data_IF_959090755327
#
_entry.id   IF_959090755327
#
_cell.length_a   1.000
_cell.length_b   1.000
_cell.length_c   1.000
_cell.angle_alpha   90.00
_cell.angle_beta   90.00
_cell.angle_gamma   90.00
#
_symmetry.space_group_name_H-M   'P 1'
#
loop_
_entity.id
_entity.type
_entity.pdbx_description
1 polymer ?
#
# COMPACT_ATOMS: atom_id res chain seq x y z
N UNK A 1 18.59 11.93 2.97
CA UNK A 1 18.37 11.26 4.34
C UNK A 1 16.80 10.51 4.10
N UNK A 2 15.90 11.63 3.58
CA UNK A 2 14.42 11.30 2.82
C UNK A 2 14.31 9.55 2.78
N UNK A 3 14.97 9.59 1.50
CA UNK A 3 15.08 8.29 0.88
C UNK A 3 15.21 7.14 1.61
N UNK A 4 16.48 7.30 2.32
CA UNK A 4 17.28 5.94 3.65
C UNK A 4 16.02 5.68 4.18
N UNK A 5 14.96 6.63 4.80
CA UNK A 5 14.30 6.60 5.71
C UNK A 5 12.97 6.02 5.05
N UNK A 6 12.45 6.30 4.05
CA UNK A 6 11.14 5.72 3.47
C UNK A 6 11.65 4.46 2.89
N UNK A 7 13.04 4.01 2.18
CA UNK A 7 13.83 2.53 2.12
C UNK A 7 13.41 1.61 3.65
N UNK A 8 13.89 2.42 4.66
CA UNK A 8 14.09 1.79 6.06
C UNK A 8 12.40 1.68 6.40
N UNK A 9 11.24 2.43 6.03
CA UNK A 9 10.03 1.96 6.38
C UNK A 9 9.36 0.87 5.80
N UNK A 10 10.04 0.97 4.27
CA UNK A 10 9.27 -0.25 3.35
C UNK A 10 9.93 -1.37 4.13
N UNK A 11 11.24 -1.37 4.13
CA UNK A 11 12.09 -2.67 4.59
C UNK A 11 11.25 -3.09 5.95
N UNK A 12 11.34 -2.21 6.90
CA UNK A 12 10.55 -2.77 8.24
C UNK A 12 9.06 -3.37 8.03
N UNK A 13 8.03 -2.64 7.13
CA UNK A 13 7.02 -2.81 6.83
C UNK A 13 6.54 -4.36 6.14
N UNK A 14 7.55 -4.67 5.28
CA UNK A 14 8.19 -5.74 4.71
C UNK A 14 8.42 -6.76 5.68
N UNK A 15 9.15 -6.64 6.89
CA UNK A 15 9.48 -7.91 7.36
C UNK A 15 8.39 -7.97 8.56
N UNK A 16 7.77 -7.10 8.87
CA UNK A 16 6.94 -6.94 9.61
C UNK A 16 5.37 -7.78 8.63
N UNK A 17 5.09 -7.42 7.70
CA UNK A 17 4.01 -8.52 6.71
C UNK A 17 4.35 -9.38 6.66
N UNK A 18 5.65 -10.28 6.62
CA UNK A 18 5.93 -11.79 6.22
C UNK A 18 6.09 -12.01 7.74
N UNK A 19 6.00 -11.32 8.71
CA UNK A 19 6.67 -12.15 9.67
C UNK A 19 5.23 -12.17 11.07
N UNK A 20 4.96 -11.02 11.87
CA UNK A 20 4.17 -10.63 12.40
C UNK A 20 2.38 -10.49 12.24
N UNK A 21 2.35 -9.92 10.66
CA UNK A 21 1.20 -10.26 10.18
C UNK A 21 0.38 -11.33 9.61
N UNK A 22 1.25 -12.54 9.69
CA UNK A 22 1.10 -13.70 8.98
C UNK A 22 0.24 -14.57 10.22
N UNK A 23 1.09 -14.05 11.28
CA UNK A 23 0.27 -14.61 12.48
C UNK A 23 -1.19 -13.96 13.08
N UNK A 24 -1.54 -13.01 12.48
CA UNK A 24 -3.09 -11.71 12.59
C UNK A 24 -3.94 -12.53 11.28
N UNK A 25 -3.51 -13.41 10.53
CA UNK A 25 -4.37 -13.82 9.49
C UNK A 25 -5.87 -14.17 10.07
N UNK A 26 -6.88 -13.70 9.98
CA UNK A 26 -8.15 -14.83 10.12
C UNK A 26 -8.92 -15.07 9.27
N UNK A 27 -8.65 -16.15 9.04
CA UNK A 27 -9.16 -17.55 8.08
C UNK A 27 -8.18 -17.69 6.85
N UNK A 28 -6.96 -16.78 7.29
CA UNK A 28 -6.10 -17.20 6.04
C UNK A 28 -5.84 -15.95 5.30
N UNK A 29 -6.74 -14.91 5.54
CA UNK A 29 -6.96 -13.44 5.08
C UNK A 29 -5.88 -12.32 5.99
N UNK A 30 -4.95 -11.78 5.63
CA UNK A 30 -4.41 -10.83 6.29
C UNK A 30 -4.42 -9.27 5.42
N UNK A 31 -4.09 -8.37 5.94
CA UNK A 31 -4.08 -6.96 5.76
C UNK A 31 -3.16 -6.76 4.81
N UNK A 32 -3.20 -6.18 3.42
CA UNK A 32 -2.01 -5.78 2.58
C UNK A 32 -1.47 -4.44 3.16
N UNK A 33 -0.39 -4.82 4.17
CA UNK A 33 0.36 -3.53 4.89
C UNK A 33 1.20 -2.76 4.08
N UNK A 34 2.14 -3.45 2.82
CA UNK A 34 2.68 -2.76 1.79
C UNK A 34 1.96 -1.93 1.13
N UNK A 35 0.26 -2.02 0.81
CA UNK A 35 -0.27 -1.09 -0.28
C UNK A 35 -0.49 -0.18 0.64
N UNK A 36 -1.14 -0.33 1.55
CA UNK A 36 -1.30 0.73 2.49
C UNK A 36 -0.79 1.94 2.77
N UNK A 37 0.76 1.53 2.84
CA UNK A 37 2.10 2.47 2.96
C UNK A 37 2.20 2.97 1.47
N UNK A 38 2.14 2.44 0.65
CA UNK A 38 2.17 3.07 -0.84
C UNK A 38 1.47 3.53 -1.08
N UNK A 39 -0.35 3.42 -0.90
CA UNK A 39 -1.13 4.49 -0.93
C UNK A 39 -1.14 5.68 -0.14
N UNK A 40 -0.30 5.62 0.95
CA UNK A 40 -0.61 6.59 2.76
C UNK A 40 0.69 7.65 1.33
N UNK A 41 1.94 7.43 1.06
CA UNK A 41 2.62 7.45 0.74
C UNK A 41 2.45 8.64 -0.55
N UNK A 42 1.85 8.10 -1.39
CA UNK A 42 1.40 8.29 -2.61
C UNK A 42 0.30 9.70 -2.82
N UNK A 43 -0.61 9.71 -1.20
CA UNK A 43 -0.95 10.72 -1.02
C UNK A 43 -0.66 12.02 -0.57
N UNK A 44 0.53 11.38 0.73
CA UNK A 44 1.00 12.67 0.97
C UNK A 44 2.31 13.15 0.17
N UNK A 45 2.59 12.56 -0.67
CA UNK A 45 4.25 13.22 -1.28
C UNK A 45 3.74 13.27 -2.88
N UNK A 46 2.63 12.78 -3.72
CA UNK A 46 2.35 12.78 -4.86
C UNK A 46 3.12 11.91 -5.70
N UNK A 47 2.11 11.54 -7.02
CA UNK A 47 3.00 10.62 -7.69
C UNK A 47 4.55 10.59 -7.80
N UNK A 48 5.13 10.95 -8.16
CA UNK A 48 6.62 10.68 -8.45
C UNK A 48 6.99 10.17 -6.77
N UNK A 49 7.23 10.82 -5.94
CA UNK A 49 7.42 9.72 -4.83
C UNK A 49 6.68 8.45 -4.50
N UNK A 50 5.68 8.74 -4.68
CA UNK A 50 4.71 7.33 -4.85
C UNK A 50 4.99 6.48 -5.70
N UNK A 51 5.31 6.48 -6.81
CA UNK A 51 5.73 5.28 -7.47
C UNK A 51 6.91 4.95 -7.54
N UNK A 52 7.89 5.95 -6.82
CA UNK A 52 9.24 5.45 -6.21
C UNK A 52 9.45 4.40 -5.40
N UNK A 53 8.31 4.24 -4.65
CA UNK A 53 7.87 3.82 -3.01
C UNK A 53 7.36 2.33 -3.82
N UNK A 54 6.04 2.51 -4.84
CA UNK A 54 5.17 1.96 -5.15
C UNK A 54 6.32 0.00 -6.03
N UNK A 55 7.35 1.16 -6.64
CA UNK A 55 8.35 0.33 -7.74
C UNK A 55 9.05 -0.33 -6.22
N UNK A 56 9.62 0.33 -5.80
CA UNK A 56 10.58 -0.46 -5.08
C UNK A 56 9.94 -1.69 -4.25
N UNK A 57 8.80 -1.48 -3.66
CA UNK A 57 8.07 -2.38 -2.57
C UNK A 57 7.47 -3.39 -3.87
N UNK A 58 6.82 -3.10 -4.84
CA UNK A 58 6.77 -4.41 -5.67
C UNK A 58 7.53 -5.16 -6.85
N UNK A 59 8.79 -4.87 -6.58
CA UNK A 59 10.28 -5.22 -7.24
C UNK A 59 10.40 -6.40 -5.88
N UNK A 60 10.28 -5.62 -4.78
CA UNK A 60 10.76 -6.65 -3.67
C UNK A 60 9.71 -8.03 -3.64
N UNK A 61 8.41 -7.78 -3.55
CA UNK A 61 7.37 -8.41 -3.66
C UNK A 61 7.95 -9.37 -4.80
N UNK A 62 7.85 -9.10 -6.06
CA UNK A 62 8.45 -10.16 -7.24
C UNK A 62 9.76 -11.11 -7.11
N UNK A 63 10.48 -10.05 -6.22
CA UNK A 63 11.58 -10.99 -5.94
C UNK A 63 11.16 -12.24 -4.86
N UNK A 64 10.39 -11.97 -3.60
CA UNK A 64 10.37 -13.15 -2.64
C UNK A 64 9.27 -13.79 -2.44
N UNK A 65 8.05 -13.26 -3.64
CA UNK A 65 6.32 -13.90 -3.78
C UNK A 65 6.61 -13.96 -4.79
N UNK A 66 6.79 -13.52 -5.76
CA UNK A 66 6.53 -13.56 -7.16
C UNK A 66 6.92 -14.87 -7.89
N UNK A 67 5.62 -15.65 -8.31
CA UNK A 67 5.71 -16.66 -9.67
C UNK A 67 6.28 -16.43 -10.79
N UNK A 68 5.92 -15.09 -11.29
CA UNK A 68 5.94 -14.29 -12.37
C UNK A 68 6.09 -13.29 -12.21
N UNK A 69 7.71 -12.94 -12.79
CA UNK A 69 8.79 -11.43 -12.47
C UNK A 69 7.68 -10.58 -13.65
N UNK A 70 7.55 -9.46 -12.40
CA UNK A 70 6.94 -8.15 -13.08
C UNK A 70 5.55 -7.99 -12.47
N UNK A 71 5.08 -9.07 -11.51
CA UNK A 71 3.45 -8.66 -11.82
C UNK A 71 3.27 -7.89 -10.48
N UNK A 72 3.86 -7.93 -9.64
CA UNK A 72 3.77 -6.97 -8.21
C UNK A 72 4.34 -5.72 -8.81
N UNK A 73 5.39 -5.24 -9.32
CA UNK A 73 5.87 -4.17 -9.64
C UNK A 73 4.89 -3.41 -10.79
N UNK A 74 4.19 -3.92 -11.59
CA UNK A 74 2.99 -3.49 -12.30
C UNK A 74 1.89 -3.07 -11.53
N UNK A 75 1.17 -3.52 -10.79
CA UNK A 75 -0.03 -3.60 -9.67
C UNK A 75 0.43 -2.37 -9.10
N UNK A 76 1.50 -2.86 -8.22
CA UNK A 76 2.03 -1.68 -7.31
C UNK A 76 2.31 0.08 -8.18
N UNK A 77 3.14 -0.15 -8.96
CA UNK A 77 3.08 1.14 -9.93
C UNK A 77 1.83 1.44 -10.48
N UNK A 78 0.81 0.96 -10.73
CA UNK A 78 -0.48 1.51 -11.04
C UNK A 78 -1.03 2.42 -10.23
N UNK A 79 -1.34 1.37 -9.12
CA UNK A 79 -2.11 1.57 -7.80
C UNK A 79 -1.41 2.97 -7.34
N UNK A 80 -0.06 3.49 -7.09
CA UNK A 80 0.08 4.45 -6.62
C UNK A 80 0.37 5.25 -7.65
N UNK A 81 0.88 5.25 -9.56
CA UNK A 81 0.32 6.39 -10.19
C UNK A 81 -0.67 6.86 -9.91
N UNK A 82 -1.87 6.40 -10.34
CA UNK A 82 -3.24 7.17 -10.11
C UNK A 82 -3.72 7.67 -8.87
N UNK A 83 -3.40 7.19 -7.30
CA UNK A 83 -3.54 7.70 -6.67
C UNK A 83 -2.92 8.68 -6.47
N UNK A 84 -1.57 8.71 -6.25
CA UNK A 84 -0.22 9.97 -6.46
C UNK A 84 -0.93 11.19 -7.86
N UNK A 85 -1.81 10.58 -8.51
CA UNK A 85 -2.42 11.95 -9.34
C UNK A 85 -3.40 12.49 -8.18
N UNK A 86 -4.00 12.28 -7.80
CA UNK A 86 -5.02 12.09 -6.87
C UNK A 86 -4.98 13.46 -5.43
N UNK A 87 -3.39 13.55 -5.58
CA UNK A 87 -3.06 14.02 -4.40
C UNK A 87 -3.14 15.51 -4.78
N UNK A 88 -3.56 16.03 -5.68
CA UNK A 88 -3.77 17.94 -5.61
C UNK A 88 -5.02 17.83 -4.99
N UNK A 89 -5.72 17.20 -4.89
CA UNK A 89 -7.32 17.41 -4.20
C UNK A 89 -7.30 16.75 -2.85
N UNK A 90 -5.89 16.61 -2.12
CA UNK A 90 -6.13 16.20 -1.12
C UNK A 90 -6.08 16.69 0.39
N UNK A 91 -6.99 16.86 0.73
CA UNK A 91 -6.67 17.70 2.22
C UNK A 91 -6.61 16.81 3.73
N UNK A 92 -5.41 17.60 3.75
CA UNK A 92 -4.68 16.63 4.70
C UNK A 92 -5.19 17.09 6.17
N UNK A 93 -6.24 17.51 6.36
CA UNK A 93 -7.27 17.42 7.32
C UNK A 93 -8.28 16.15 7.77
N UNK A 94 -8.40 15.25 6.51
CA UNK A 94 -9.58 14.54 6.53
C UNK A 94 -8.85 13.41 6.41
N UNK A 95 -8.79 12.27 7.84
CA UNK A 95 -8.61 10.53 7.74
C UNK A 95 -9.58 10.06 7.27
N UNK A 96 -10.66 10.77 6.39
CA UNK A 96 -11.16 9.44 5.44
C UNK A 96 -10.81 9.76 4.21
N UNK A 97 -10.07 10.51 3.81
CA UNK A 97 -9.27 10.31 2.03
C UNK A 97 -8.54 8.79 2.42
N UNK A 98 -7.75 9.15 2.97
CA UNK A 98 -6.61 7.98 2.94
C UNK A 98 -7.19 6.62 3.41
N UNK A 99 -8.36 6.27 4.08
CA UNK A 99 -9.39 5.29 4.14
C UNK A 99 -9.53 4.93 2.86
N UNK A 100 -10.53 5.81 1.83
CA UNK A 100 -11.06 5.52 1.15
C UNK A 100 -10.47 4.95 -0.04
N UNK A 101 -9.12 5.55 -0.41
CA UNK A 101 -8.37 5.01 -1.47
C UNK A 101 -7.60 4.16 -1.12
N UNK A 102 -6.82 3.53 0.14
CA UNK A 102 -6.48 2.44 0.27
C UNK A 102 -7.86 1.04 0.46
N UNK A 103 -9.18 1.99 0.50
CA UNK A 103 -10.25 0.14 0.09
C UNK A 103 -10.21 -0.05 -1.04
N UNK A 104 -10.09 1.20 -1.62
CA UNK A 104 -10.24 1.54 -3.10
C UNK A 104 -9.27 0.16 -3.86
N UNK A 105 -7.65 0.87 -3.16
CA UNK A 105 -6.99 0.49 -3.87
C UNK A 105 -6.65 -1.27 -3.43
N UNK A 106 -7.44 -1.92 -2.17
CA UNK A 106 -7.03 -2.98 -1.56
C UNK A 106 -8.28 -4.01 -2.89
N UNK A 107 -9.16 -3.14 -2.84
CA UNK A 107 -10.70 -3.95 -3.78
C UNK A 107 -9.75 -3.86 -5.56
N UNK A 108 -9.08 -3.18 -6.08
CA UNK A 108 -8.16 -3.02 -7.25
C UNK A 108 -7.36 -4.15 -7.36
N UNK A 109 -6.79 -4.69 -6.53
CA UNK A 109 -5.50 -5.41 -6.03
C UNK A 109 -6.22 -6.80 -6.50
N UNK A 110 -7.34 -7.16 -5.54
CA UNK A 110 -7.78 -8.38 -5.03
C UNK A 110 -8.65 -8.90 -6.55
N UNK A 111 -9.43 -7.73 -7.08
CA UNK A 111 -9.83 -7.45 -8.41
C UNK A 111 -9.08 -8.37 -9.73
N UNK A 112 -7.98 -7.65 -9.59
CA UNK A 112 -6.51 -7.67 -10.88
C UNK A 112 -5.89 -9.21 -10.63
N UNK A 113 -6.15 -9.23 -9.18
CA UNK A 113 -5.29 -10.97 -8.87
C UNK A 113 -5.73 -11.90 -8.85
N UNK A 114 -7.63 -12.20 -8.50
CA UNK A 114 -8.45 -12.72 -9.07
C UNK A 114 -8.66 -12.79 -10.74
N UNK A 115 -8.42 -11.78 -11.18
CA UNK A 115 -8.48 -11.88 -12.94
C UNK A 115 -7.73 -12.55 -13.67
N UNK A 116 -6.36 -12.24 -12.91
CA UNK A 116 -4.82 -13.05 -13.10
C UNK A 116 -4.95 -14.94 -12.72
N UNK A 117 -5.47 -15.05 -11.83
CA UNK A 117 -6.07 -16.39 -11.63
C UNK A 117 -6.55 -17.20 -11.81
N UNK A 118 -7.97 -16.80 -12.70
CA UNK A 118 -9.23 -17.33 -13.55
C UNK A 118 -8.19 -17.39 -15.20
N UNK A 119 -7.78 -16.69 -15.56
CA UNK A 119 -6.98 -16.57 -17.02
C UNK A 119 -5.98 -17.97 -16.52
N UNK A 120 -4.90 -18.42 -15.60
CA UNK A 120 -4.12 -19.04 -15.37
C UNK A 120 -4.39 -20.57 -15.23
N UNK A 121 -5.76 -21.08 -14.32
CA UNK A 121 -5.66 -22.55 -14.68
C UNK A 121 -6.93 -22.51 -13.37
N UNK A 122 -7.69 -21.61 -12.69
CA UNK A 122 -8.43 -22.27 -11.82
C UNK A 122 -10.18 -21.80 -11.83
N UNK A 123 -10.74 -22.84 -11.93
CA UNK A 123 -12.16 -23.00 -11.59
C UNK A 123 -12.80 -21.83 -10.66
N UNK A 124 -12.98 -20.51 -11.12
CA UNK A 124 -13.03 -19.19 -10.91
C UNK A 124 -14.83 -19.43 -10.25
N UNK A 125 -14.76 -19.51 -8.68
CA UNK A 125 -15.99 -19.43 -8.33
C UNK A 125 -16.24 -17.90 -7.49
N UNK A 126 -16.58 -16.83 -8.61
CA UNK A 126 -16.76 -15.38 -8.16
C UNK A 126 -17.85 -15.43 -7.09
N UNK A 127 -18.47 -15.82 -6.57
CA UNK A 127 -19.32 -15.91 -5.58
C UNK A 127 -18.29 -16.23 -3.95
N UNK A 128 -17.93 -17.48 -4.44
CA UNK A 128 -16.93 -17.54 -3.07
C UNK A 128 -15.53 -16.27 -3.22
N UNK A 129 -15.11 -15.69 -4.07
CA UNK A 129 -14.08 -15.03 -3.89
C UNK A 129 -14.76 -13.74 -3.49
N UNK A 130 -15.68 -13.28 -4.04
CA UNK A 130 -16.92 -11.89 -3.28
C UNK A 130 -16.61 -11.97 -1.67
N UNK A 131 -17.27 -13.11 -1.13
CA UNK A 131 -18.12 -13.72 0.68
C UNK A 131 -16.72 -13.30 1.00
N UNK A 132 -15.74 -14.63 0.50
CA UNK A 132 -15.05 -15.22 1.32
C UNK A 132 -13.90 -14.31 0.91
N UNK A 133 -13.16 -13.73 0.18
CA UNK A 133 -11.78 -12.99 0.20
C UNK A 133 -12.18 -11.41 0.05
N UNK A 134 -12.78 -10.81 -1.46
CA UNK A 134 -13.02 -9.51 -1.24
C UNK A 134 -13.47 -8.77 -0.31
N UNK A 135 -14.49 -9.31 0.52
CA UNK A 135 -15.00 -8.56 1.71
C UNK A 135 -14.90 -8.52 2.36
N UNK A 136 -13.72 -9.37 2.85
CA UNK A 136 -13.29 -9.26 4.24
C UNK A 136 -11.79 -8.43 4.25
N UNK A 137 -11.20 -9.21 2.70
CA UNK A 137 -9.94 -7.97 2.78
C UNK A 137 -10.22 -6.54 2.63
N UNK A 138 -10.99 -5.99 1.98
CA UNK A 138 -11.78 -4.84 2.35
C UNK A 138 -11.43 -4.23 3.11
N UNK A 139 -12.17 -5.35 3.71
CA UNK A 139 -13.15 -4.50 5.50
C UNK A 139 -11.80 -4.09 6.06
N UNK A 140 -11.07 -5.14 6.58
CA UNK A 140 -9.85 -5.53 7.17
C UNK A 140 -8.56 -4.31 6.97
N UNK A 141 -8.18 -3.87 5.47
CA UNK A 141 -7.86 -3.18 5.34
C UNK A 141 -7.93 -1.66 5.64
N UNK A 142 -9.40 -1.47 5.42
CA UNK A 142 -10.38 -0.32 5.90
C UNK A 142 -9.85 -0.05 7.49
N UNK A 143 -10.02 -0.78 8.39
CA UNK A 143 -9.52 -0.44 9.73
C UNK A 143 -8.06 -0.55 10.12
N UNK A 144 -6.86 -0.98 9.27
CA UNK A 144 -5.98 -1.27 9.39
C UNK A 144 -5.50 -0.20 9.04
N UNK A 145 -5.68 0.64 8.11
CA UNK A 145 -5.53 2.02 7.27
C UNK A 145 -5.28 2.72 8.62
N UNK A 146 -6.26 2.88 9.33
CA UNK A 146 -6.32 3.86 10.24
C UNK A 146 -5.20 3.92 11.34
N UNK A 147 -4.71 2.62 12.39
CA UNK A 147 -3.69 3.15 12.64
C UNK A 147 -2.23 3.20 11.82
N UNK A 148 -2.15 2.44 10.90
CA UNK A 148 -1.28 2.51 9.96
C UNK A 148 -1.37 4.03 9.59
N UNK A 149 -2.04 4.76 9.06
CA UNK A 149 -2.13 6.24 8.43
C UNK A 149 -1.65 7.10 9.58
N UNK A 150 -1.87 7.19 10.84
CA UNK A 150 -1.64 7.71 11.46
C UNK A 150 -0.33 7.96 11.93
N UNK A 151 0.27 6.59 11.72
CA UNK A 151 1.51 6.27 12.45
C UNK A 151 2.65 7.31 10.96
N UNK A 152 2.35 6.88 9.54
CA UNK A 152 3.16 7.26 8.41
C UNK A 152 3.33 9.07 8.83
N UNK A 153 1.81 9.65 8.96
CA UNK A 153 1.51 10.61 8.96
C UNK A 153 2.16 11.40 9.86
N UNK A 154 2.63 11.02 10.82
CA UNK A 154 3.52 11.46 12.01
C UNK A 154 4.86 11.48 11.56
N UNK A 155 5.46 10.39 11.13
CA UNK A 155 6.31 10.49 10.66
C UNK A 155 7.20 11.30 9.80
N UNK A 156 6.32 11.33 8.82
CA UNK A 156 5.69 12.54 7.36
C UNK A 156 6.11 13.78 7.69
N UNK A 157 5.25 14.41 8.83
CA UNK A 157 5.20 15.53 9.48
C UNK A 157 6.53 15.80 9.91
N UNK A 158 7.13 14.88 10.73
CA UNK A 158 8.61 14.89 11.52
C UNK A 158 9.84 15.20 10.43
N UNK A 159 9.53 14.71 9.43
CA UNK A 159 10.86 14.75 8.59
C UNK A 159 10.00 15.68 7.48
N UNK A 160 9.16 16.52 7.16
CA UNK A 160 8.76 17.97 6.75
C UNK A 160 9.56 18.69 7.84
N UNK A 161 9.26 18.70 8.98
CA UNK A 161 9.50 19.64 10.09
C UNK A 161 11.70 20.08 9.92
N UNK A 162 11.81 18.75 9.95
CA UNK A 162 13.70 18.51 9.85
C UNK A 162 14.06 19.55 8.62
N UNK A 163 13.10 19.21 7.45
CA UNK A 163 13.43 19.90 6.26
C UNK A 163 13.46 21.56 5.94
N UNK A 164 12.26 21.56 6.56
CA UNK A 164 12.23 23.55 7.06
C UNK A 164 12.90 24.00 7.50
N UNK A 165 14.01 23.22 9.18
CA UNK A 165 14.52 24.04 9.86
C UNK A 165 15.71 23.92 9.15
N UNK A 166 16.56 22.74 8.04
CA UNK A 166 17.84 22.83 7.50
C UNK A 166 17.64 24.17 6.61
N UNK A 167 16.58 24.03 5.50
CA UNK A 167 16.58 25.24 4.66
C UNK A 167 16.78 26.67 5.29
N UNK A 168 16.09 26.68 6.83
CA UNK A 168 16.59 27.90 7.65
C UNK A 168 17.79 28.62 8.14
N UNK A 169 18.61 27.58 7.61
CA UNK A 169 20.24 27.57 8.33
C UNK A 169 20.92 27.78 7.31
N UNK A 170 20.43 28.26 5.81
CA UNK A 170 21.53 28.21 4.78
C UNK A 170 20.49 29.47 4.31
#
# INVERSE_FOLDING_TARGET
MRILVTALTILINFILQTTLFQHLAIQGIFPNTALIIVVSYALLRGSKEGCITGICTGLLFDIFFGTTKGYYFLLFLGISYFIGKSQKNFYRENYLLPIIFCTIAAGAYEFIHFSTELILRKDGNLLFFILKVFLPTIVYNAIVTVPIYRVLFGINEWLELKEKYRYRLF
#
